data_IF_067277535086
#
_entry.id   IF_067277535086
#
_cell.length_a   1.000
_cell.length_b   1.000
_cell.length_c   1.000
_cell.angle_alpha   90.00
_cell.angle_beta   90.00
_cell.angle_gamma   90.00
#
_symmetry.space_group_name_H-M   'P 1'
#
loop_
_entity.id
_entity.type
_entity.pdbx_description
1 polymer ?
#
# COMPACT_ATOMS: atom_id res chain seq x y z
N UNK A 1 -5.15 -5.18 -5.73
CA UNK A 1 -6.19 -5.36 -7.22
C UNK A 1 -6.24 -3.83 -7.51
N UNK A 2 -7.21 -2.65 -7.01
CA UNK A 2 -6.96 -1.43 -7.17
C UNK A 2 -6.11 -0.43 -7.63
N UNK A 3 -4.52 -0.51 -6.62
CA UNK A 3 -3.67 0.03 -7.40
C UNK A 3 -3.17 -0.60 -8.98
N UNK A 4 -3.17 -2.05 -8.79
CA UNK A 4 -2.22 -2.38 -9.70
C UNK A 4 -3.08 -2.28 -11.32
N UNK A 5 -4.75 -2.10 -10.90
CA UNK A 5 -5.38 -1.49 -11.87
C UNK A 5 -5.29 0.00 -12.67
N UNK A 6 -4.86 0.74 -11.71
CA UNK A 6 -4.57 1.95 -11.92
C UNK A 6 -3.13 2.00 -12.47
N UNK A 7 -2.20 1.41 -12.27
CA UNK A 7 -0.55 1.23 -12.73
C UNK A 7 -1.16 0.61 -14.26
N UNK A 8 -1.96 -0.26 -14.21
CA UNK A 8 -2.11 -1.27 -15.39
C UNK A 8 -2.66 -0.12 -16.57
N UNK A 9 -3.52 0.41 -16.22
CA UNK A 9 -4.34 1.73 -17.14
C UNK A 9 -2.86 2.53 -17.36
N UNK A 10 -2.70 3.35 -16.29
CA UNK A 10 -1.46 4.49 -16.93
C UNK A 10 -0.07 3.73 -17.62
N UNK A 11 0.53 2.83 -17.63
CA UNK A 11 1.48 1.92 -18.19
C UNK A 11 0.74 1.00 -19.43
N UNK A 12 -0.10 1.33 -19.79
CA UNK A 12 -0.58 0.60 -20.52
C UNK A 12 -0.32 0.59 -22.76
N UNK A 13 0.39 1.83 -22.75
CA UNK A 13 1.15 2.03 -23.84
C UNK A 13 2.89 2.30 -23.87
N UNK A 14 3.19 1.68 -22.32
CA UNK A 14 4.57 2.19 -22.17
C UNK A 14 5.36 1.10 -22.40
N UNK A 15 6.17 0.77 -23.17
CA UNK A 15 7.40 -0.25 -23.46
C UNK A 15 8.61 -0.64 -22.28
N UNK A 16 8.68 0.36 -21.21
CA UNK A 16 9.47 0.25 -20.14
C UNK A 16 8.86 1.22 -19.18
N UNK A 17 8.09 0.07 -17.84
CA UNK A 17 8.16 0.57 -16.78
C UNK A 17 8.69 0.37 -15.86
N UNK A 18 8.26 1.33 -14.55
CA UNK A 18 9.37 1.55 -13.57
C UNK A 18 8.03 1.63 -12.56
N UNK A 19 8.51 0.43 -11.19
CA UNK A 19 7.29 0.94 -10.03
C UNK A 19 8.53 1.29 -9.39
N UNK A 20 8.15 1.88 -8.45
CA UNK A 20 8.76 1.88 -6.80
C UNK A 20 7.60 1.47 -6.23
N UNK A 21 7.96 0.58 -4.89
CA UNK A 21 7.11 0.09 -4.02
C UNK A 21 8.01 0.53 -2.50
N UNK A 22 7.27 1.39 -1.79
CA UNK A 22 7.30 1.43 -0.09
C UNK A 22 6.84 0.89 0.10
N UNK A 23 7.58 0.06 0.61
CA UNK A 23 6.83 -1.40 1.83
C UNK A 23 6.44 -2.63 0.58
N UNK A 24 7.39 -2.91 0.14
CA UNK A 24 7.20 -3.89 -0.72
C UNK A 24 6.89 -5.62 -0.24
N UNK A 25 7.27 -5.75 1.39
CA UNK A 25 7.18 -6.77 1.84
C UNK A 25 7.55 -7.90 1.35
N UNK A 26 6.46 -9.41 1.11
CA UNK A 26 6.73 -10.30 0.07
C UNK A 26 6.77 -10.00 -1.30
N UNK A 27 6.57 -8.88 -2.10
CA UNK A 27 6.07 -8.75 -3.34
C UNK A 27 4.71 -9.32 -3.85
N UNK A 28 4.14 -9.98 -3.04
CA UNK A 28 2.80 -10.88 -3.63
C UNK A 28 1.74 -9.74 -4.48
N UNK A 29 1.87 -8.61 -4.12
CA UNK A 29 0.73 -7.26 -4.99
C UNK A 29 1.38 -7.38 -6.60
N UNK A 30 2.60 -8.07 -6.93
CA UNK A 30 3.21 -7.81 -7.84
C UNK A 30 2.87 -8.80 -9.19
N UNK A 31 2.86 -10.02 -8.47
CA UNK A 31 2.48 -11.09 -9.08
C UNK A 31 1.34 -11.11 -10.09
N UNK A 32 -0.13 -10.38 -10.15
CA UNK A 32 -1.11 -10.31 -10.32
C UNK A 32 -0.69 -9.42 -11.57
N UNK A 33 0.24 -8.39 -10.90
CA UNK A 33 0.36 -7.24 -12.19
C UNK A 33 1.16 -7.78 -13.40
N UNK A 34 2.37 -8.29 -13.21
CA UNK A 34 3.36 -9.54 -14.21
C UNK A 34 2.45 -9.93 -14.88
N UNK A 35 1.16 -10.75 -14.21
CA UNK A 35 0.31 -11.65 -15.44
C UNK A 35 0.11 -10.74 -16.00
N UNK A 36 -1.15 -9.73 -16.00
CA UNK A 36 -1.36 -8.30 -16.63
C UNK A 36 -0.76 -8.10 -17.62
N UNK A 37 0.38 -7.89 -17.36
CA UNK A 37 1.09 -7.07 -18.61
C UNK A 37 1.65 -8.34 -19.60
N UNK A 38 2.22 -9.79 -19.02
CA UNK A 38 2.91 -11.07 -20.25
C UNK A 38 1.37 -11.22 -20.87
N UNK A 39 -0.08 -11.13 -20.41
CA UNK A 39 -1.30 -11.15 -20.95
C UNK A 39 -1.55 -9.95 -22.17
N UNK A 40 -0.68 -8.62 -22.03
CA UNK A 40 -0.98 -7.53 -22.76
C UNK A 40 -1.17 -7.62 -24.69
N UNK A 41 -1.74 -7.10 -25.32
CA UNK A 41 -1.99 -7.00 -26.40
C UNK A 41 -0.30 -6.28 -27.04
N UNK A 42 0.96 -7.11 -28.13
CA UNK A 42 1.88 -6.73 -28.54
C UNK A 42 2.87 -6.95 -27.50
N UNK A 43 2.70 -7.36 -26.45
CA UNK A 43 3.87 -8.11 -25.46
C UNK A 43 3.82 -7.27 -24.37
N UNK A 44 4.88 -8.08 -23.42
CA UNK A 44 4.99 -7.36 -22.22
C UNK A 44 5.80 -6.02 -22.24
N UNK A 45 6.05 -5.22 -21.52
CA UNK A 45 7.16 -4.48 -21.26
C UNK A 45 7.77 -4.52 -20.55
N UNK A 46 9.41 -4.32 -20.70
CA UNK A 46 10.53 -4.49 -19.80
C UNK A 46 9.87 -3.57 -18.47
N UNK A 47 9.50 -4.77 -17.32
CA UNK A 47 9.56 -4.15 -15.82
C UNK A 47 10.56 -3.91 -15.10
N UNK A 48 11.15 -2.79 -14.80
CA UNK A 48 11.89 -2.24 -13.43
C UNK A 48 11.02 -2.49 -12.17
N UNK A 49 11.32 -3.47 -10.95
CA UNK A 49 10.69 -2.93 -9.66
C UNK A 49 11.91 -2.40 -8.66
N UNK A 50 12.01 -0.87 -8.12
CA UNK A 50 12.50 -0.94 -7.00
C UNK A 50 11.56 -1.16 -5.55
N UNK A 51 11.68 -2.13 -5.04
CA UNK A 51 11.41 -2.69 -3.73
C UNK A 51 11.70 -2.05 -2.43
N UNK A 52 11.33 -0.80 -1.52
CA UNK A 52 11.90 -0.13 -0.54
C UNK A 52 11.06 -1.40 0.70
N UNK A 53 11.59 -1.38 2.03
CA UNK A 53 11.43 -1.89 3.39
C UNK A 53 12.46 -2.15 3.85
N UNK A 54 12.68 -1.66 4.96
CA UNK A 54 13.21 -1.98 6.65
C UNK A 54 13.77 -2.90 6.94
N UNK A 55 15.24 -3.20 7.55
CA UNK A 55 15.16 -3.96 7.93
C UNK A 55 14.99 -4.68 9.11
N UNK A 56 13.89 -4.09 9.77
CA UNK A 56 12.81 -4.46 10.92
C UNK A 56 12.24 -5.51 10.09
N UNK A 57 12.07 -5.18 8.97
CA UNK A 57 10.88 -6.30 8.00
C UNK A 57 11.96 -7.83 7.91
N UNK A 58 13.01 -8.26 8.08
CA UNK A 58 13.67 -8.90 7.63
C UNK A 58 12.92 -10.70 8.09
N UNK A 59 13.03 -10.73 9.17
CA UNK A 59 12.32 -11.45 9.83
C UNK A 59 10.73 -11.99 9.36
N UNK A 60 9.90 -11.24 9.56
CA UNK A 60 8.57 -11.26 8.59
C UNK A 60 9.02 -11.51 7.14
N UNK A 61 9.74 -11.14 6.69
CA UNK A 61 9.88 -11.40 4.97
C UNK A 61 10.50 -13.16 4.50
N UNK A 62 11.13 -13.34 5.94
CA UNK A 62 12.18 -14.26 5.78
C UNK A 62 13.50 -14.66 5.62
N UNK A 63 13.94 -13.27 5.17
CA UNK A 63 15.15 -12.70 4.84
C UNK A 63 15.24 -11.17 4.25
N UNK A 64 16.29 -11.44 3.13
CA UNK A 64 16.64 -9.82 2.47
C UNK A 64 16.00 -9.87 1.36
N UNK A 65 16.18 -8.33 0.60
CA UNK A 65 15.15 -7.67 -0.04
C UNK A 65 15.28 -8.92 -1.49
N UNK A 66 16.18 -9.97 -1.48
CA UNK A 66 16.61 -10.65 -2.63
C UNK A 66 15.67 -11.76 -2.77
N UNK A 67 15.36 -12.07 -1.76
CA UNK A 67 14.10 -13.49 -1.69
C UNK A 67 12.79 -13.34 -3.29
N UNK A 68 12.87 -11.11 -2.51
CA UNK A 68 11.54 -11.07 -3.23
C UNK A 68 11.76 -11.06 -4.74
N UNK A 69 13.28 -10.15 -5.04
CA UNK A 69 13.85 -10.25 -6.15
C UNK A 69 13.88 -11.75 -7.01
N UNK A 70 14.30 -12.55 -6.01
CA UNK A 70 14.13 -14.02 -7.00
C UNK A 70 13.10 -14.88 -7.48
N UNK A 71 12.09 -14.60 -6.19
CA UNK A 71 10.76 -14.85 -6.45
C UNK A 71 9.53 -14.09 -7.60
N UNK A 72 10.40 -12.89 -7.52
CA UNK A 72 9.23 -12.18 -8.64
C UNK A 72 10.18 -12.19 -10.48
N UNK A 73 11.23 -12.47 -10.42
CA UNK A 73 12.38 -12.74 -11.47
C UNK A 73 11.83 -14.27 -11.85
N UNK A 74 11.68 -15.12 -10.98
CA UNK A 74 10.99 -16.83 -11.29
C UNK A 74 9.85 -16.53 -12.00
N UNK A 75 9.08 -15.88 -11.14
CA UNK A 75 7.73 -15.33 -12.25
C UNK A 75 7.68 -14.91 -13.17
N UNK A 76 7.95 -13.74 -13.24
CA UNK A 76 8.39 -12.91 -14.58
C UNK A 76 9.40 -14.06 -16.28
N UNK A 77 10.31 -15.36 -15.69
CA UNK A 77 10.71 -16.05 -16.32
C UNK A 77 9.62 -17.08 -16.67
N UNK A 78 9.17 -17.48 -15.91
CA UNK A 78 7.53 -18.08 -16.52
C UNK A 78 6.65 -17.70 -17.24
N UNK A 79 6.38 -16.56 -17.40
CA UNK A 79 5.69 -15.46 -18.20
C UNK A 79 6.00 -14.62 -18.81
N UNK A 80 7.72 -14.94 -19.19
CA UNK A 80 8.28 -14.17 -20.29
C UNK A 80 8.39 -12.73 -20.31
N UNK A 81 8.14 -12.47 -19.42
CA UNK A 81 8.13 -10.80 -18.94
C UNK A 81 9.61 -10.59 -18.92
N UNK A 82 10.68 -10.01 -19.31
CA UNK A 82 11.52 -9.26 -18.81
C UNK A 82 11.81 -8.07 -17.61
N UNK A 83 12.29 -8.91 -16.09
CA UNK A 83 12.07 -8.24 -15.31
C UNK A 83 13.56 -7.92 -14.88
N UNK A 84 13.69 -6.64 -13.78
CA UNK A 84 14.41 -6.24 -13.05
C UNK A 84 14.41 -5.92 -11.85
N UNK A 85 14.89 -6.51 -11.11
CA UNK A 85 14.44 -6.25 -9.80
C UNK A 85 15.80 -5.46 -8.87
N UNK A 86 15.35 -4.26 -7.88
CA UNK A 86 16.35 -3.40 -7.13
C UNK A 86 15.45 -3.09 -5.76
N UNK A 87 16.70 -3.50 -4.71
CA UNK A 87 16.36 -3.95 -3.59
C UNK A 87 16.69 -2.59 -2.27
N UNK A 88 16.06 -1.67 -1.89
CA UNK A 88 16.59 -0.61 -0.96
C UNK A 88 15.88 -1.22 0.32
N UNK A 89 17.28 -1.61 0.89
CA UNK A 89 16.71 -2.11 2.87
C UNK A 89 16.90 -0.87 3.31
N UNK A 90 15.93 -0.04 3.42
CA UNK A 90 15.65 1.79 4.26
C UNK A 90 14.66 1.79 4.58
N UNK A 91 14.78 2.62 5.48
CA UNK A 91 13.23 3.50 6.48
C UNK A 91 13.03 3.89 4.90
N UNK A 92 11.63 4.33 5.06
CA UNK A 92 10.91 5.72 4.00
C UNK A 92 11.66 6.74 4.54
N UNK A 93 11.78 7.22 5.71
CA UNK A 93 12.41 8.47 6.15
C UNK A 93 13.90 8.61 5.52
N UNK A 94 14.75 7.81 5.35
CA UNK A 94 15.93 7.55 4.44
C UNK A 94 16.18 7.83 2.76
N UNK A 95 14.94 7.26 2.78
CA UNK A 95 15.08 7.70 0.88
C UNK A 95 15.22 8.46 0.61
N UNK A 96 16.46 8.75 -0.57
CA UNK A 96 16.57 9.92 -1.23
C UNK A 96 16.75 9.31 -3.03
N UNK A 97 16.57 10.64 -3.62
CA UNK A 97 16.35 10.09 -5.48
C UNK A 97 17.44 8.88 -6.01
N UNK A 98 18.26 9.23 -5.49
CA UNK A 98 19.82 7.84 -5.64
C UNK A 98 19.46 7.00 -5.39
N UNK A 99 18.72 6.32 -4.32
CA UNK A 99 18.49 5.40 -3.87
C UNK A 99 17.06 4.21 -4.70
N UNK A 100 16.52 5.29 -5.85
CA UNK A 100 15.55 4.84 -6.68
C UNK A 100 15.46 4.39 -7.72
N UNK A 101 17.11 4.83 -8.30
CA UNK A 101 17.43 3.92 -9.19
C UNK A 101 16.70 4.70 -10.70
N UNK A 102 16.33 5.48 -10.65
CA UNK A 102 15.63 6.20 -11.77
C UNK A 102 16.57 6.48 -13.44
N UNK A 103 16.04 5.72 -14.22
CA UNK A 103 16.44 5.99 -15.34
C UNK A 103 15.38 6.71 -16.46
N UNK A 104 16.18 7.64 -17.42
CA UNK A 104 15.89 8.14 -18.89
C UNK A 104 14.62 7.24 -19.47
N UNK A 105 13.56 7.87 -20.03
CA UNK A 105 12.60 6.57 -20.92
C UNK A 105 12.20 5.57 -20.23
N UNK A 106 12.05 5.54 -18.90
CA UNK A 106 11.01 4.81 -18.26
C UNK A 106 9.87 5.56 -17.48
N UNK A 107 8.71 4.48 -17.79
CA UNK A 107 7.68 5.48 -17.32
C UNK A 107 7.33 4.43 -15.66
N UNK A 108 7.54 5.58 -14.72
CA UNK A 108 7.25 5.34 -13.73
C UNK A 108 6.27 5.59 -12.77
N UNK A 109 5.90 4.41 -11.76
CA UNK A 109 4.73 4.24 -11.45
C UNK A 109 5.55 4.06 -9.63
N UNK A 110 4.39 4.85 -9.02
CA UNK A 110 4.94 4.76 -7.21
C UNK A 110 3.55 4.49 -6.34
N UNK A 111 3.95 3.65 -5.54
CA UNK A 111 3.07 2.76 -4.71
C UNK A 111 3.33 3.38 -3.12
N UNK A 112 2.51 3.66 -2.55
CA UNK A 112 2.37 3.56 -1.27
C UNK A 112 1.02 2.62 -0.52
N UNK A 113 1.24 1.36 -0.06
CA UNK A 113 0.40 0.82 0.73
C UNK A 113 0.77 0.48 2.18
N UNK A 114 0.22 0.82 2.39
CA UNK A 114 -0.04 0.30 4.28
C UNK A 114 1.64 0.67 5.12
N UNK A 115 1.92 2.45 4.60
CA UNK A 115 3.05 3.14 4.62
C UNK A 115 3.64 4.19 5.39
N UNK A 116 2.53 4.87 4.95
CA UNK A 116 2.66 6.24 5.47
C UNK A 116 2.16 6.73 6.61
N UNK A 117 1.65 5.59 7.13
CA UNK A 117 1.38 6.10 8.12
C UNK A 117 2.12 5.40 9.46
N UNK A 118 3.57 4.67 9.38
CA UNK A 118 4.38 4.82 9.72
C UNK A 118 5.56 5.06 10.22
N UNK A 119 5.31 6.69 9.01
CA UNK A 119 6.50 7.64 8.74
C UNK A 119 5.99 8.35 10.25
N UNK A 120 7.07 9.24 10.74
CA UNK A 120 6.68 10.13 11.86
C UNK A 120 6.26 11.28 11.09
N UNK A 121 4.86 11.87 11.91
CA UNK A 121 3.97 13.82 11.85
C UNK A 121 5.16 14.39 12.54
N UNK A 122 4.65 15.27 11.97
CA UNK A 122 4.95 16.94 12.80
C UNK A 122 4.55 17.09 13.88
N UNK A 123 4.37 16.18 14.59
CA UNK A 123 3.90 16.19 16.31
C UNK A 123 4.85 15.72 16.52
N UNK A 124 5.98 14.83 16.30
CA UNK A 124 6.90 14.00 16.71
C UNK A 124 8.75 14.38 15.96
N UNK A 125 8.20 14.92 14.39
CA UNK A 125 9.39 15.05 13.83
C UNK A 125 9.10 16.77 13.48
N UNK A 126 10.51 17.49 13.33
CA UNK A 126 9.97 18.57 12.80
C UNK A 126 10.83 18.51 11.33
N UNK A 127 11.39 17.38 10.75
CA UNK A 127 11.05 16.72 9.50
C UNK A 127 10.77 16.63 8.35
N UNK A 128 9.10 16.48 8.44
CA UNK A 128 8.12 16.28 7.88
C UNK A 128 8.08 15.05 7.17
N UNK A 129 8.70 13.92 7.14
CA UNK A 129 9.16 12.61 6.60
C UNK A 129 7.97 12.38 5.61
N UNK A 130 6.85 12.57 5.53
CA UNK A 130 5.41 12.38 4.91
C UNK A 130 5.84 13.41 3.82
N UNK A 131 5.94 14.43 3.49
CA UNK A 131 5.48 15.55 2.80
C UNK A 131 6.86 15.64 2.37
N UNK A 132 7.99 15.65 2.56
CA UNK A 132 9.21 15.27 2.64
C UNK A 132 9.30 14.48 1.15
N UNK A 133 8.72 13.25 1.42
CA UNK A 133 8.91 12.13 0.76
C UNK A 133 7.56 12.22 -0.15
N UNK A 134 6.65 12.58 -0.41
CA UNK A 134 5.62 12.76 -1.16
C UNK A 134 6.34 14.24 -2.16
N UNK A 135 6.78 15.27 -1.91
CA UNK A 135 7.45 16.19 -2.59
C UNK A 135 8.72 15.91 -3.72
N UNK A 136 8.88 14.85 -2.91
CA UNK A 136 10.60 14.18 -3.59
C UNK A 136 9.64 13.24 -4.97
N UNK A 137 9.14 12.53 -4.46
CA UNK A 137 8.19 11.30 -5.71
C UNK A 137 7.17 12.48 -6.73
N UNK A 138 6.39 13.84 -6.12
CA UNK A 138 6.25 14.25 -7.18
C UNK A 138 7.32 14.77 -8.22
N UNK A 139 8.41 15.42 -7.68
CA UNK A 139 10.01 15.46 -8.69
C UNK A 139 10.39 14.69 -9.34
N UNK A 140 10.01 13.52 -9.21
CA UNK A 140 9.84 12.64 -10.20
C UNK A 140 9.12 12.58 -11.22
N UNK A 141 8.10 12.92 -11.18
CA UNK A 141 6.97 13.17 -12.10
C UNK A 141 6.73 11.72 -13.04
N UNK A 142 5.90 10.77 -11.74
CA UNK A 142 5.08 9.91 -12.11
C UNK A 142 3.85 9.62 -12.62
N UNK A 143 4.18 8.95 -13.57
CA UNK A 143 2.57 8.50 -14.58
C UNK A 143 1.42 8.80 -13.55
N UNK A 144 1.61 7.64 -12.89
CA UNK A 144 0.52 7.53 -11.64
C UNK A 144 1.34 6.94 -10.46
N UNK A 145 0.64 7.36 -8.96
CA UNK A 145 0.66 7.58 -7.60
C UNK A 145 -0.56 6.52 -6.88
N UNK A 146 -0.64 5.58 -6.62
CA UNK A 146 -1.71 4.77 -5.99
C UNK A 146 -1.11 4.93 -4.37
N UNK A 147 -2.53 5.33 -3.79
CA UNK A 147 -2.34 4.84 -2.22
C UNK A 147 -3.21 4.24 -1.56
N UNK A 148 -3.19 3.22 -0.70
CA UNK A 148 -3.83 2.04 -0.25
C UNK A 148 -3.28 2.35 1.25
N UNK A 149 -4.42 2.91 2.15
CA UNK A 149 -4.19 3.33 3.76
C UNK A 149 -5.21 2.84 4.18
N UNK A 150 -5.24 2.34 5.86
CA UNK A 150 -6.45 2.52 6.25
C UNK A 150 -7.31 3.44 6.82
N UNK A 151 -8.91 3.30 6.97
CA UNK A 151 -9.50 4.31 7.48
C UNK A 151 -10.25 4.39 8.37
N UNK A 152 -9.41 5.34 9.41
CA UNK A 152 -9.28 5.57 10.79
C UNK A 152 -8.94 6.80 11.20
N UNK A 153 -9.32 7.12 12.37
CA UNK A 153 -8.10 8.15 12.87
C UNK A 153 -7.95 8.17 13.90
N UNK A 154 -6.49 7.55 14.18
CA UNK A 154 -5.86 7.65 15.29
C UNK A 154 -4.46 8.05 15.72
N UNK A 155 -4.60 9.02 14.43
CA UNK A 155 -3.22 10.16 14.65
C UNK A 155 -3.37 11.69 16.03
N UNK A 156 -4.60 12.40 14.88
CA UNK A 156 -5.09 13.46 15.46
C UNK A 156 -5.66 13.33 16.78
N UNK A 157 -6.44 12.51 17.36
CA UNK A 157 -6.84 11.99 18.30
C UNK A 157 -6.30 12.47 19.38
N UNK A 158 -7.01 12.88 20.45
CA UNK A 158 -6.62 12.59 21.88
C UNK A 158 -7.00 11.55 22.50
N UNK A 159 -6.31 10.86 23.57
CA UNK A 159 -6.75 9.49 23.76
C UNK A 159 -7.76 9.08 24.02
N UNK A 160 -8.99 9.32 24.83
CA UNK A 160 -10.49 9.00 24.92
C UNK A 160 -10.57 8.68 22.97
N UNK A 161 -10.90 9.77 21.96
CA UNK A 161 -11.29 9.75 20.96
C UNK A 161 -11.01 8.15 20.35
N UNK A 162 -9.59 8.43 20.65
CA UNK A 162 -8.58 7.51 19.57
C UNK A 162 -8.58 6.11 20.43
N UNK A 163 -8.79 5.97 21.60
CA UNK A 163 -9.60 3.94 21.94
C UNK A 163 -10.84 3.75 21.50
N UNK A 164 -11.55 4.84 21.71
CA UNK A 164 -12.57 4.52 20.98
C UNK A 164 -12.80 4.11 19.25
N UNK A 165 -12.20 5.16 18.75
CA UNK A 165 -11.73 4.85 16.98
C UNK A 165 -10.87 3.92 17.05
N UNK A 166 -10.36 3.32 17.68
CA UNK A 166 -9.40 1.84 17.59
C UNK A 166 -10.19 0.60 18.22
N UNK A 167 -10.99 0.87 19.38
CA UNK A 167 -11.95 -0.61 19.47
C UNK A 167 -13.04 -0.19 18.77
N UNK A 168 -13.94 0.30 17.57
CA UNK A 168 -14.46 0.18 16.50
C UNK A 168 -13.81 -0.38 15.31
N UNK A 169 -13.16 0.48 15.01
CA UNK A 169 -11.87 -0.43 13.88
C UNK A 169 -11.64 -1.76 13.96
N UNK A 170 -10.74 -2.34 15.08
CA UNK A 170 -10.64 -3.52 15.06
C UNK A 170 -11.85 -4.13 15.77
N UNK A 171 -12.97 -3.88 16.27
CA UNK A 171 -13.89 -4.65 16.47
C UNK A 171 -14.29 -5.45 14.94
N UNK A 172 -14.59 -4.26 14.06
CA UNK A 172 -15.03 -4.96 12.72
C UNK A 172 -14.05 -5.79 12.23
N UNK A 173 -12.65 -5.34 11.94
CA UNK A 173 -11.43 -6.17 11.68
C UNK A 173 -11.56 -7.36 12.30
N UNK A 174 -11.38 -7.74 13.65
CA UNK A 174 -11.81 -9.01 14.41
C UNK A 174 -12.77 -9.73 13.84
N UNK A 175 -14.10 -9.33 13.62
CA UNK A 175 -15.31 -10.07 13.45
C UNK A 175 -15.28 -10.34 12.03
N UNK A 176 -14.56 -9.47 10.85
CA UNK A 176 -14.67 -10.11 9.58
C UNK A 176 -13.34 -11.38 9.71
N UNK A 177 -12.36 -11.36 11.02
CA UNK A 177 -12.04 -12.90 10.71
C UNK A 177 -12.45 -13.86 10.91
N UNK A 178 -13.40 -13.99 12.24
CA UNK A 178 -14.33 -14.58 12.60
C UNK A 178 -14.90 -15.48 12.00
N UNK A 179 -15.69 -14.59 10.69
CA UNK A 179 -16.74 -14.99 10.11
C UNK A 179 -15.74 -16.11 8.98
N UNK A 180 -14.67 -15.26 8.85
CA UNK A 180 -13.93 -16.14 7.49
C UNK A 180 -12.95 -17.12 7.68
N UNK A 181 -12.65 -17.19 9.23
CA UNK A 181 -11.30 -18.49 9.57
C UNK A 181 -12.13 -19.16 10.77
N UNK A 182 -11.99 -20.47 11.31
CA UNK A 182 -11.92 -21.18 12.46
C UNK A 182 -11.16 -20.54 13.26
N UNK A 183 -11.66 -20.46 14.78
CA UNK A 183 -11.22 -19.97 15.81
C UNK A 183 -9.90 -21.03 16.26
N UNK A 184 -9.65 -21.85 15.88
CA UNK A 184 -8.22 -22.87 16.13
C UNK A 184 -7.48 -22.58 15.23
N UNK A 185 -7.41 -21.87 13.86
CA UNK A 185 -6.61 -21.72 12.34
C UNK A 185 -5.65 -21.06 13.28
N UNK A 186 -4.59 -21.52 12.80
CA UNK A 186 -3.25 -20.95 13.25
C UNK A 186 -2.47 -19.63 13.08
N UNK A 187 -3.21 -19.50 11.27
CA UNK A 187 -2.91 -18.35 10.77
C UNK A 187 -3.57 -16.85 11.42
N UNK A 188 -4.76 -17.47 11.53
CA UNK A 188 -6.03 -16.51 12.25
C UNK A 188 -5.26 -15.73 13.47
N UNK A 189 -4.61 -16.92 14.30
CA UNK A 189 -4.15 -17.10 15.89
C UNK A 189 -2.94 -16.15 15.45
N UNK A 190 -2.24 -15.87 14.40
CA UNK A 190 -0.67 -15.53 14.39
C UNK A 190 -1.07 -13.77 14.43
N UNK A 191 -1.69 -13.87 12.89
CA UNK A 191 -2.42 -12.53 12.52
C UNK A 191 -3.13 -11.72 13.41
N UNK A 192 -3.87 -11.61 14.28
CA UNK A 192 -4.47 -11.00 15.68
C UNK A 192 -3.62 -10.87 16.68
N UNK A 193 -2.16 -12.11 16.94
CA UNK A 193 -1.93 -11.98 17.69
C UNK A 193 -0.42 -10.98 17.69
N UNK A 194 0.57 -11.33 16.44
CA UNK A 194 1.15 -10.47 16.45
C UNK A 194 1.61 -10.16 15.28
N UNK A 195 -0.25 -9.58 14.65
CA UNK A 195 0.30 -8.40 13.70
C UNK A 195 -1.01 -7.28 14.50
N UNK A 196 -1.97 -7.70 14.15
CA UNK A 196 -3.49 -6.58 14.77
C UNK A 196 -3.41 -6.50 16.57
N UNK A 197 -2.74 -7.05 17.55
CA UNK A 197 -2.72 -6.99 18.39
C UNK A 197 -0.95 -6.08 18.82
N UNK A 198 -0.34 -5.76 18.27
CA UNK A 198 0.48 -5.15 18.31
C UNK A 198 0.54 -3.70 17.99
N UNK A 199 -0.21 -3.42 17.02
CA UNK A 199 -1.20 -2.31 16.32
C UNK A 199 -1.81 -1.40 17.24
N UNK A 200 -2.58 -2.59 18.08
CA UNK A 200 -3.25 -2.18 19.22
C UNK A 200 -2.81 -1.46 20.62
N UNK A 201 -1.63 -2.25 20.68
CA UNK A 201 -1.02 -1.70 22.01
C UNK A 201 -0.02 -0.67 21.63
N UNK A 202 0.34 -0.30 20.64
CA UNK A 202 0.96 0.92 19.77
C UNK A 202 0.43 2.30 19.77
N UNK A 203 -0.76 1.69 19.47
CA UNK A 203 -1.96 2.95 19.44
C UNK A 203 -2.71 3.62 20.70
N UNK A 204 -2.94 2.38 21.83
CA UNK A 204 -3.12 2.72 22.74
C UNK A 204 -2.21 2.73 24.18
N UNK A 205 -1.32 1.72 24.00
CA UNK A 205 -0.13 2.15 25.14
C UNK A 205 0.87 3.16 25.05
N UNK A 206 1.51 3.79 24.15
CA UNK A 206 2.60 4.44 23.33
C UNK A 206 2.06 5.48 22.99
N UNK A 207 2.77 7.08 23.36
CA UNK A 207 2.92 8.26 23.12
C UNK A 207 4.02 8.79 22.62
N UNK A 208 3.94 10.30 22.01
CA UNK A 208 5.14 10.67 21.73
C UNK A 208 6.08 9.57 20.71
N UNK A 209 7.21 9.49 20.51
CA UNK A 209 8.30 9.58 19.78
C UNK A 209 7.89 7.25 19.66
N UNK A 210 7.26 6.94 20.60
CA UNK A 210 7.31 5.45 20.74
C UNK A 210 5.58 5.04 20.21
N UNK A 211 4.92 5.78 19.81
CA UNK A 211 3.99 5.70 19.41
C UNK A 211 4.09 6.28 17.29
N UNK A 212 4.13 4.79 17.15
CA UNK A 212 5.08 4.68 15.15
C UNK A 212 3.21 4.61 14.67
N UNK A 213 2.08 4.07 14.95
CA UNK A 213 1.20 3.65 14.48
C UNK A 213 0.10 4.57 14.41
N UNK A 214 0.15 5.70 13.16
CA UNK A 214 -0.18 6.76 13.17
C UNK A 214 -0.93 7.36 12.02
N UNK A 215 -2.12 6.15 12.13
CA UNK A 215 -3.35 6.51 10.81
C UNK A 215 -3.93 7.80 10.88
N UNK A 216 -4.55 7.85 9.11
CA UNK A 216 -5.09 9.49 9.21
C UNK A 216 -6.18 8.80 8.14
N UNK A 217 -7.31 9.45 8.17
CA UNK A 217 -8.50 9.11 7.19
C UNK A 217 -8.07 9.54 6.05
N UNK A 218 -8.97 8.93 4.84
CA UNK A 218 -8.21 9.67 3.19
C UNK A 218 -8.53 11.20 3.17
N UNK A 219 -9.28 11.57 3.85
CA UNK A 219 -9.38 13.10 3.35
C UNK A 219 -8.34 13.84 4.15
N UNK A 220 -7.58 13.64 4.79
CA UNK A 220 -5.64 14.06 5.30
C UNK A 220 -5.03 13.75 4.66
N UNK A 221 -4.71 12.45 4.37
CA UNK A 221 -4.31 11.82 3.03
C UNK A 221 -4.09 12.82 1.65
N UNK A 222 -5.61 12.99 1.21
CA UNK A 222 -5.47 13.95 0.03
C UNK A 222 -5.12 15.31 -0.18
N UNK A 223 -5.56 15.83 1.03
CA UNK A 223 -4.92 17.09 1.69
C UNK A 223 -3.21 16.76 1.21
N UNK A 224 -2.92 16.64 1.92
CA UNK A 224 -1.37 16.37 2.10
C UNK A 224 -0.50 16.48 0.29
N UNK A 225 -1.50 15.07 -0.27
CA UNK A 225 -1.31 14.76 -1.93
C UNK A 225 -1.89 15.87 -2.49
N UNK A 226 -2.83 16.79 -2.38
CA UNK A 226 -2.95 18.40 -2.95
C UNK A 226 -2.14 19.03 -2.37
N UNK A 227 -1.44 19.36 -1.74
CA UNK A 227 -0.20 20.10 -1.01
C UNK A 227 1.09 19.87 -1.68
N UNK A 228 1.32 18.56 -1.90
CA UNK A 228 2.84 18.22 -2.71
C UNK A 228 2.30 18.52 -3.98
N UNK A 229 1.37 18.96 -4.54
CA UNK A 229 1.09 19.23 -6.24
C UNK A 229 0.68 17.93 -7.13
N UNK A 230 0.06 16.87 -5.90
CA UNK A 230 -0.45 15.74 -7.17
C UNK A 230 -2.16 16.18 -7.51
N UNK A 231 -2.68 16.04 -8.41
CA UNK A 231 -3.99 15.76 -8.67
C UNK A 231 -4.11 14.51 -8.71
N UNK A 232 -5.69 14.30 -8.15
CA UNK A 232 -6.25 13.05 -8.60
C UNK A 232 -6.24 12.46 -9.58
N UNK A 233 -6.11 11.07 -10.03
CA UNK A 233 -6.33 10.09 -11.35
C UNK A 233 -7.80 9.19 -10.58
N UNK A 234 -8.49 9.17 -11.63
CA UNK A 234 -9.37 7.85 -11.80
C UNK A 234 -8.80 6.41 -11.66
N UNK A 235 -9.79 5.95 -10.80
CA UNK A 235 -9.84 4.53 -10.63
C UNK A 235 -10.91 3.63 -12.52
N UNK A 236 -9.79 2.52 -12.32
CA UNK A 236 -10.90 2.00 -13.55
C UNK A 236 -12.46 1.25 -12.78
N UNK A 237 -13.00 1.53 -13.77
CA UNK A 237 -14.70 1.31 -13.56
C UNK A 237 -14.64 0.02 -13.54
N UNK A 238 -13.87 -0.91 -14.92
CA UNK A 238 -14.11 -1.98 -15.19
C UNK A 238 -13.24 -2.65 -14.25
N UNK A 239 -11.87 -2.59 -13.50
CA UNK A 239 -11.42 -3.26 -12.11
C UNK A 239 -12.04 -2.93 -10.77
N UNK A 240 -12.68 -1.83 -10.69
CA UNK A 240 -13.95 -1.84 -9.96
C UNK A 240 -14.53 -2.65 -9.60
N UNK A 241 -15.36 -2.41 -11.01
CA UNK A 241 -16.62 -3.84 -10.90
C UNK A 241 -16.00 -5.06 -10.39
N UNK A 242 -14.57 -5.49 -11.37
CA UNK A 242 -14.09 -6.67 -11.21
C UNK A 242 -13.76 -7.24 -9.26
N UNK A 243 -13.50 -6.34 -8.84
CA UNK A 243 -13.38 -5.88 -7.55
C UNK A 243 -14.57 -6.67 -7.04
N UNK A 244 -15.51 -5.73 -6.96
CA UNK A 244 -17.02 -5.75 -6.47
C UNK A 244 -16.83 -6.98 -6.41
N UNK A 245 -17.25 -7.79 -7.86
CA UNK A 245 -18.08 -9.23 -8.23
C UNK A 245 -17.10 -10.13 -7.15
N UNK A 246 -15.60 -9.79 -7.72
CA UNK A 246 -14.57 -10.79 -6.18
C UNK A 246 -15.59 -10.97 -5.60
N UNK A 247 -15.66 -9.77 -4.33
CA UNK A 247 -16.07 -9.63 -2.96
C UNK A 247 -17.14 -10.51 -2.98
N UNK A 248 -18.22 -10.52 -3.83
CA UNK A 248 -19.51 -10.98 -3.53
C UNK A 248 -18.97 -12.91 -3.39
N UNK A 249 -17.68 -13.27 -3.54
CA UNK A 249 -17.46 -14.76 -3.33
C UNK A 249 -17.23 -14.89 -1.58
N UNK A 250 -16.88 -14.19 -1.03
CA UNK A 250 -16.73 -13.75 0.35
C UNK A 250 -17.42 -13.65 0.96
N UNK A 251 -18.02 -12.92 1.91
CA UNK A 251 -18.84 -12.55 3.09
C UNK A 251 -19.71 -11.71 2.44
N UNK A 252 -20.69 -11.61 2.93
CA UNK A 252 -22.25 -10.90 2.21
C UNK A 252 -22.15 -9.40 3.13
N UNK A 253 -21.29 -9.17 4.63
CA UNK A 253 -21.13 -8.23 5.32
C UNK A 253 -19.68 -7.75 4.72
N UNK A 254 -19.23 -7.73 3.72
CA UNK A 254 -17.80 -7.12 3.40
C UNK A 254 -18.67 -5.99 1.65
N UNK A 255 -18.29 -4.93 1.85
CA UNK A 255 -18.80 -4.17 1.34
C UNK A 255 -17.27 -3.22 0.16
N UNK A 256 -17.99 -3.08 -0.55
CA UNK A 256 -16.83 -2.08 -1.75
C UNK A 256 -17.84 -1.13 -2.03
N UNK A 257 -17.52 0.53 -1.94
CA UNK A 257 -17.80 1.63 -2.15
C UNK A 257 -17.00 2.67 -3.03
N UNK A 258 -17.51 3.23 -4.39
CA UNK A 258 -16.80 4.51 -4.47
C UNK A 258 -17.04 5.67 -3.87
N UNK A 259 -16.27 6.73 -3.56
CA UNK A 259 -16.56 7.62 -3.59
C UNK A 259 -15.58 8.57 -3.50
N UNK A 260 -15.78 9.91 -3.93
CA UNK A 260 -14.99 10.81 -4.31
C UNK A 260 -13.70 10.24 -5.40
N UNK A 261 -13.91 9.58 -6.08
CA UNK A 261 -12.76 8.78 -6.86
C UNK A 261 -11.66 8.08 -6.51
N UNK A 262 -12.11 7.47 -4.75
CA UNK A 262 -11.35 6.67 -4.68
C UNK A 262 -12.42 5.30 -4.15
N UNK A 263 -11.75 4.20 -4.26
CA UNK A 263 -12.34 3.36 -3.53
C UNK A 263 -12.42 2.48 -2.10
N UNK A 264 -13.83 2.59 -1.42
CA UNK A 264 -13.68 2.18 0.43
C UNK A 264 -14.10 0.79 0.05
N UNK A 265 -13.06 -0.27 0.70
CA UNK A 265 -13.45 -1.62 1.45
C UNK A 265 -13.66 -1.86 2.62
N UNK A 266 -14.79 -2.24 2.93
CA UNK A 266 -15.20 -1.93 4.61
C UNK A 266 -16.10 -3.26 5.23
N UNK A 267 -16.38 -3.43 6.30
CA UNK A 267 -17.40 -4.39 6.99
C UNK A 267 -18.44 -3.65 7.69
N UNK A 268 -19.97 -3.92 7.36
CA UNK A 268 -21.03 -3.73 7.50
C UNK A 268 -20.88 -2.38 7.22
N UNK A 269 -20.84 -1.26 8.36
CA UNK A 269 -21.03 0.16 8.30
C UNK A 269 -19.44 0.86 8.36
N UNK A 270 -18.49 -0.06 8.90
CA UNK A 270 -17.04 0.21 8.97
C UNK A 270 -16.09 0.43 7.80
N UNK A 271 -15.71 1.79 7.32
CA UNK A 271 -14.47 1.56 6.47
C UNK A 271 -13.50 1.21 7.35
N UNK A 272 -12.45 0.21 6.00
CA UNK A 272 -11.83 -0.36 6.93
C UNK A 272 -10.35 -0.17 6.17
N UNK A 273 -10.28 0.40 4.55
CA UNK A 273 -8.74 0.27 3.93
C UNK A 273 -9.70 0.94 2.50
N UNK A 274 -9.22 2.44 2.47
CA UNK A 274 -9.36 3.21 1.24
C UNK A 274 -8.10 2.98 0.16
N UNK A 275 -8.38 3.11 -1.11
CA UNK A 275 -7.62 2.83 -2.60
C UNK A 275 -7.41 4.07 -3.20
N UNK A 276 -6.46 5.07 -3.60
CA UNK A 276 -6.76 6.11 -4.48
C UNK A 276 -5.57 5.78 -5.18
N UNK A 277 -5.64 7.19 -6.55
CA UNK A 277 -4.68 6.82 -7.70
C UNK A 277 -4.48 8.68 -7.64
N UNK A 278 -3.53 8.57 -8.06
CA UNK A 278 -2.89 10.53 -8.61
C UNK A 278 -2.09 10.71 -9.00
N UNK A 279 -1.56 11.63 -9.88
CA UNK A 279 -0.82 11.99 -10.70
C UNK A 279 0.03 13.72 -10.81
#
# INVERSE_FOLDING_TARGET
MSANGAIAEAMKDEDRVHIIDFQIGQGSQWIPLIQAFAARPGGPPHIRITGIDDFRSIYARGGGLSIVGRRLSKLAEAFKVPLEFHGAAMSGCEVQVKNLGIRPGEALAVNFAFMLQHMPDESVSTENHRDRLLRMVKGLNPKVVTLVEQEFNTNTAAFYPRFLEALDYYTAMFESIDVTLPREHKERINVEQHCLAREVVNIIACEGKERVERHEPLGKWRSRLKMAGFSPYPLSPLVNATIKTLLENYCSKYRVEERDGALYLGWMNRDLVASCAWK
#
